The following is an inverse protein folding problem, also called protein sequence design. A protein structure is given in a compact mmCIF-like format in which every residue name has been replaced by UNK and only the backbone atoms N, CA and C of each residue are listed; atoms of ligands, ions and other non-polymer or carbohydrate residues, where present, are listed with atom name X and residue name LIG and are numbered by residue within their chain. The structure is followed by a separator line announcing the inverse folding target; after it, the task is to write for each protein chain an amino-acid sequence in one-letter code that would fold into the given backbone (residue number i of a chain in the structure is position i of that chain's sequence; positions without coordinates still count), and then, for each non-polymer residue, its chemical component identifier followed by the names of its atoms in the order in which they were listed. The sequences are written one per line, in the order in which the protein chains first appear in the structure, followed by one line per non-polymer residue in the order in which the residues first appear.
data_IF_549956303028
#
_entry.id   IF_549956303028
#
_cell.length_a   1.000
_cell.length_b   1.000
_cell.length_c   1.000
_cell.angle_alpha   90.00
_cell.angle_beta   90.00
_cell.angle_gamma   90.00
#
_symmetry.space_group_name_H-M   'P 1'
#
loop_
_entity.id
_entity.type
_entity.pdbx_description
1 polymer ?
#
# COMPACT_ATOMS: atom_id res chain seq x y z
N UNK A 1 -2.48 14.94 0.01
CA UNK A 1 -1.18 14.23 -0.13
C UNK A 1 -1.21 12.79 -1.55
N UNK A 2 -1.73 12.47 -1.18
CA UNK A 2 -2.00 11.58 -2.88
C UNK A 2 -3.00 12.08 -3.72
N UNK A 3 -2.60 13.17 -4.68
CA UNK A 3 -3.19 13.85 -5.96
C UNK A 3 -2.30 13.89 -6.68
N UNK A 4 -2.87 14.36 -8.21
CA UNK A 4 -1.63 14.57 -9.34
C UNK A 4 -0.57 16.11 -8.58
N UNK A 5 -1.88 16.83 -8.44
CA UNK A 5 -1.62 18.12 -7.80
C UNK A 5 -0.47 18.27 -6.93
N UNK A 6 -0.08 16.91 -6.11
CA UNK A 6 0.73 17.54 -4.83
C UNK A 6 2.28 17.29 -5.61
N UNK A 7 2.68 16.47 -7.54
CA UNK A 7 3.60 16.68 -8.00
C UNK A 7 4.13 18.03 -8.55
N UNK A 8 2.83 18.56 -8.76
CA UNK A 8 3.34 20.01 -9.58
C UNK A 8 4.23 20.74 -8.08
N UNK A 9 3.26 20.15 -6.69
CA UNK A 9 3.64 21.33 -5.51
C UNK A 9 5.40 20.78 -5.25
N UNK A 10 5.87 19.92 -5.59
CA UNK A 10 7.09 19.12 -5.44
C UNK A 10 8.10 19.14 -6.88
N UNK A 11 7.57 19.06 -7.86
CA UNK A 11 8.70 19.74 -9.14
C UNK A 11 8.14 20.35 -9.75
N UNK A 12 9.08 20.77 -10.58
CA UNK A 12 8.94 22.14 -11.42
C UNK A 12 7.96 21.67 -12.73
N UNK A 13 7.12 22.36 -13.27
CA UNK A 13 5.80 21.81 -14.10
C UNK A 13 6.20 20.59 -15.26
N UNK A 14 7.13 21.07 -15.98
CA UNK A 14 7.53 19.76 -17.09
C UNK A 14 7.84 18.71 -16.50
N UNK A 15 8.75 18.41 -15.21
CA UNK A 15 9.09 17.76 -14.99
C UNK A 15 7.47 16.73 -13.91
N UNK A 16 6.70 17.44 -13.58
CA UNK A 16 6.07 16.91 -12.69
C UNK A 16 5.17 16.39 -13.66
N UNK A 17 4.70 17.09 -15.04
CA UNK A 17 3.87 16.87 -16.00
C UNK A 17 4.51 15.06 -16.61
N UNK A 18 5.98 14.84 -16.69
CA UNK A 18 6.23 13.93 -17.27
C UNK A 18 6.18 12.87 -16.34
N UNK A 19 6.30 12.93 -14.61
CA UNK A 19 6.18 11.99 -13.98
C UNK A 19 4.59 11.46 -14.08
N UNK A 20 3.72 12.41 -13.93
CA UNK A 20 2.20 12.07 -14.26
C UNK A 20 1.58 11.34 -15.22
N UNK A 21 2.46 11.49 -16.35
CA UNK A 21 2.12 10.28 -17.69
C UNK A 21 2.68 9.27 -17.62
N UNK A 22 3.13 8.74 -16.30
CA UNK A 22 3.61 7.15 -16.59
C UNK A 22 2.84 6.74 -15.24
N UNK A 23 1.71 7.22 -14.74
CA UNK A 23 1.61 7.12 -13.01
C UNK A 23 0.15 6.76 -13.41
N UNK A 24 -0.43 5.79 -13.34
CA UNK A 24 -2.29 5.36 -12.73
C UNK A 24 -2.42 5.44 -11.43
N UNK A 25 -3.41 6.29 -11.36
CA UNK A 25 -3.72 6.21 -9.55
C UNK A 25 -5.53 5.49 -9.29
N UNK A 26 -4.84 4.28 -8.74
CA UNK A 26 -5.85 3.45 -8.31
C UNK A 26 -6.17 4.00 -6.55
N UNK A 27 -7.47 4.72 -6.61
CA UNK A 27 -7.96 4.79 -5.23
C UNK A 27 -8.37 3.79 -4.29
N UNK A 28 -7.88 3.19 -3.00
CA UNK A 28 -8.87 2.71 -2.62
C UNK A 28 -9.62 3.35 -1.53
N UNK A 29 -10.77 2.25 -1.35
CA UNK A 29 -11.82 2.74 -0.05
C UNK A 29 -11.25 3.96 0.90
N UNK A 30 -12.19 4.15 1.44
CA UNK A 30 -12.09 5.00 2.90
C UNK A 30 -12.12 3.88 3.78
N UNK A 31 -10.97 3.37 4.36
CA UNK A 31 -10.69 2.59 5.86
C UNK A 31 -10.79 1.09 4.89
N UNK A 32 -10.34 1.10 3.53
CA UNK A 32 -9.88 0.10 2.69
C UNK A 32 -8.63 -0.41 3.00
N UNK A 33 -8.11 -0.08 3.90
CA UNK A 33 -6.44 0.12 4.21
C UNK A 33 -6.18 -1.69 3.76
N UNK A 34 -6.37 -2.64 4.33
CA UNK A 34 -6.13 -3.91 3.60
C UNK A 34 -5.91 -4.26 2.16
N UNK A 35 -6.56 -3.39 1.74
CA UNK A 35 -6.63 -3.76 0.28
C UNK A 35 -4.94 -3.11 0.00
N UNK A 36 -4.49 -2.55 0.79
CA UNK A 36 -3.17 -1.73 0.33
C UNK A 36 -1.86 -2.79 0.91
N UNK A 37 -1.38 -3.08 -0.55
CA UNK A 37 0.09 -4.02 -0.80
C UNK A 37 0.95 -3.18 0.31
N UNK A 38 1.37 -1.96 0.45
CA UNK A 38 2.01 -1.31 1.44
C UNK A 38 1.78 -1.89 2.80
N UNK A 39 0.20 -1.82 3.32
CA UNK A 39 -0.32 -2.45 4.78
C UNK A 39 0.06 -3.83 4.98
N UNK A 40 -0.13 -4.89 3.89
CA UNK A 40 0.35 -6.05 4.07
C UNK A 40 1.54 -6.41 4.28
N UNK A 41 2.15 -5.41 3.46
CA UNK A 41 3.90 -5.83 3.66
C UNK A 41 4.42 -5.44 5.29
N UNK A 42 3.60 -4.45 5.62
CA UNK A 42 3.73 -3.83 7.00
C UNK A 42 3.19 -4.55 7.95
N UNK A 43 2.24 -5.79 7.90
CA UNK A 43 2.14 -6.22 8.69
C UNK A 43 2.67 -7.89 8.53
N UNK A 44 3.47 -8.46 7.54
CA UNK A 44 4.24 -9.44 7.47
C UNK A 44 5.85 -9.32 7.76
N UNK A 45 6.22 -8.00 8.09
CA UNK A 45 7.35 -7.45 8.82
C UNK A 45 7.24 -7.56 10.07
N UNK A 46 6.02 -7.19 10.53
CA UNK A 46 5.72 -7.07 11.98
C UNK A 46 5.77 -8.48 12.60
N UNK A 47 5.13 -9.47 11.82
CA UNK A 47 4.83 -10.87 12.29
C UNK A 47 6.25 -12.10 11.82
N UNK A 48 7.37 -11.09 11.42
CA UNK A 48 8.22 -12.04 10.88
C UNK A 48 9.47 -11.14 11.78
N UNK A 49 9.65 -9.99 11.79
CA UNK A 49 10.98 -9.58 12.17
C UNK A 49 10.59 -8.76 13.34
N UNK A 50 9.27 -8.16 13.44
CA UNK A 50 9.49 -6.75 14.60
C UNK A 50 8.72 -7.59 15.43
N UNK A 51 8.16 -8.73 16.01
CA UNK A 51 7.11 -9.25 16.98
C UNK A 51 7.75 -9.20 18.11
N UNK A 52 8.59 -8.48 18.65
CA UNK A 52 9.82 -8.64 19.36
C UNK A 52 10.35 -7.42 20.09
N UNK A 53 10.48 -6.82 21.51
CA UNK A 53 11.27 -5.62 21.51
C UNK A 53 12.16 -5.75 21.51
N UNK A 54 12.86 -4.06 20.24
CA UNK A 54 13.99 -3.70 20.04
C UNK A 54 13.99 -2.41 20.56
N UNK A 55 15.59 -2.36 21.49
CA UNK A 55 15.76 -1.07 22.27
C UNK A 55 16.15 -0.17 21.41
N UNK A 56 16.99 0.00 20.40
CA UNK A 56 17.62 1.00 19.74
C UNK A 56 17.32 1.01 18.16
N UNK A 57 17.56 2.32 17.56
CA UNK A 57 17.02 2.28 16.22
C UNK A 57 18.04 1.80 15.50
N UNK A 58 19.43 1.79 15.79
CA UNK A 58 20.12 1.46 14.81
C UNK A 58 20.18 -0.06 14.69
N UNK A 59 20.39 -0.58 15.89
CA UNK A 59 19.23 -2.25 15.39
C UNK A 59 18.33 -2.35 14.58
N UNK A 60 17.33 -1.78 14.84
CA UNK A 60 15.81 -2.19 13.93
C UNK A 60 15.98 -1.56 12.89
N UNK A 61 17.05 -0.78 12.38
CA UNK A 61 17.18 -0.41 11.16
C UNK A 61 17.77 -1.61 10.20
N UNK A 62 18.92 -2.37 10.94
CA UNK A 62 19.65 -3.09 10.83
C UNK A 62 18.63 -4.52 10.29
N UNK A 63 17.77 -5.15 11.17
CA UNK A 63 17.01 -5.80 11.16
C UNK A 63 15.68 -5.59 10.28
N UNK A 64 15.12 -4.43 9.83
CA UNK A 64 14.53 -4.38 9.03
C UNK A 64 15.16 -4.56 7.63
N UNK A 65 16.76 -4.00 7.17
CA UNK A 65 17.05 -3.78 5.81
C UNK A 65 17.64 -5.86 5.59
N UNK A 66 18.07 -6.22 6.67
CA UNK A 66 17.85 -7.74 6.40
C UNK A 66 17.08 -8.51 6.03
N UNK A 67 15.78 -8.31 6.58
CA UNK A 67 14.21 -8.51 6.67
C UNK A 67 14.03 -8.49 5.22
N UNK A 68 14.56 -7.25 4.56
CA UNK A 68 14.15 -6.76 3.56
C UNK A 68 14.57 -7.35 2.52
N UNK A 69 15.97 -7.67 2.40
CA UNK A 69 17.01 -7.92 1.60
C UNK A 69 16.35 -9.33 1.40
N UNK A 70 16.03 -10.64 2.33
CA UNK A 70 15.41 -11.70 2.13
C UNK A 70 14.13 -11.98 1.51
N UNK A 71 13.17 -10.85 1.81
CA UNK A 71 12.02 -10.85 1.06
C UNK A 71 11.98 -10.70 -0.08
N UNK A 72 12.59 -9.68 -0.51
CA UNK A 72 13.36 -9.31 -2.00
C UNK A 72 13.13 -10.45 -2.37
N UNK A 73 14.42 -11.37 -2.17
CA UNK A 73 15.04 -11.95 -2.74
C UNK A 73 14.18 -13.41 -2.66
N UNK A 74 12.94 -13.40 -2.12
CA UNK A 74 12.45 -14.72 -2.37
C UNK A 74 10.80 -14.39 -3.26
N UNK A 75 10.72 -12.85 -3.54
CA UNK A 75 10.08 -12.48 -4.78
C UNK A 75 8.58 -12.83 -4.66
N UNK A 76 8.11 -13.05 -3.26
CA UNK A 76 6.74 -13.44 -2.81
C UNK A 76 5.88 -12.68 -3.62
N UNK A 77 4.91 -12.99 -4.63
CA UNK A 77 3.61 -12.33 -5.03
C UNK A 77 2.73 -12.41 -3.78
N UNK A 78 1.73 -11.17 -3.60
CA UNK A 78 0.51 -11.03 -2.89
C UNK A 78 -0.70 -11.91 -3.62
N UNK A 79 -1.10 -12.92 -2.61
CA UNK A 79 -2.14 -13.89 -3.60
C UNK A 79 -3.49 -13.38 -2.73
N UNK A 80 -4.06 -12.66 -3.86
CA UNK A 80 -5.01 -12.00 -3.47
C UNK A 80 -6.30 -12.84 -3.71
N UNK A 81 -6.56 -12.62 -2.38
CA UNK A 81 -7.95 -14.27 -1.99
C UNK A 81 -9.49 -13.17 -2.19
N UNK A 82 -9.53 -11.71 -1.70
CA UNK A 82 -10.77 -10.66 -1.99
C UNK A 82 -11.39 -10.55 -3.62
N UNK A 83 -12.54 -11.37 -3.69
CA UNK A 83 -12.96 -11.26 -4.92
C UNK A 83 -13.27 -10.07 -5.07
N UNK A 84 -14.24 -9.51 -6.62
CA UNK A 84 -15.54 -8.93 -6.91
C UNK A 84 -16.65 -9.08 -6.35
N UNK A 85 -16.80 -10.35 -5.80
CA UNK A 85 -18.09 -10.95 -5.47
C UNK A 85 -18.35 -11.04 -3.97
N UNK A 86 -16.93 -11.03 -3.52
CA UNK A 86 -17.16 -10.66 -2.00
C UNK A 86 -17.56 -9.10 -2.04
N UNK A 87 -16.27 -8.22 -2.61
CA UNK A 87 -17.13 -6.56 -2.44
C UNK A 87 -18.28 -6.72 -2.52
N UNK A 88 -19.07 -7.10 -3.14
CA UNK A 88 -20.65 -6.88 -3.56
C UNK A 88 -21.47 -7.35 -2.19
N UNK A 89 -20.93 -8.05 -1.34
CA UNK A 89 -21.51 -8.34 -0.61
C UNK A 89 -21.50 -7.47 0.97
N UNK A 90 -19.56 -7.52 1.45
CA UNK A 90 -18.94 -7.30 1.94
C UNK A 90 -19.41 -5.71 2.29
N UNK A 91 -18.96 -4.35 0.91
CA UNK A 91 -19.29 -3.48 0.82
C UNK A 91 -20.41 -2.53 -0.03
N UNK A 92 -21.57 -3.78 0.00
CA UNK A 92 -23.08 -3.21 -0.02
C UNK A 92 -23.28 -2.00 0.02
N UNK A 93 -23.16 -1.51 0.90
CA UNK A 93 -23.32 0.55 1.65
C UNK A 93 -22.84 0.87 0.74
N UNK A 94 -21.42 0.91 -0.26
CA UNK A 94 -20.92 2.07 -0.74
C UNK A 94 -21.03 1.68 -2.31
N UNK A 95 -21.93 1.00 -2.83
CA UNK A 95 -22.75 0.76 -3.80
C UNK A 95 -23.83 1.63 -4.55
N UNK A 96 -24.21 1.95 -5.41
CA UNK A 96 -25.22 3.24 -5.75
C UNK A 96 -26.54 2.55 -5.42
N UNK A 97 -27.76 2.84 -4.99
CA UNK A 97 -28.77 2.03 -4.80
C UNK A 97 -29.39 3.09 -5.85
N UNK A 98 -30.02 2.78 -6.88
CA UNK A 98 -31.12 2.78 -7.52
C UNK A 98 -32.38 2.79 -7.23
N UNK A 99 -32.85 4.11 -6.92
CA UNK A 99 -34.43 3.58 -6.27
C UNK A 99 -35.03 4.10 -7.97
N UNK A 100 -36.12 3.26 -8.42
CA UNK A 100 -36.95 3.37 -9.37
C UNK A 100 -38.05 4.18 -8.99
#
# INVERSE_FOLDING_TARGET
THEPASLYKAFAPVEAHRILQRLEFIYTPKHGSWLNVAEIEFSVLNGQCLNRRIDNKEFLSKEIAAWEDERNQKAKIIDWQFTTEDARIKLKRLYPSYHA
#
